data_IF_104953476216
#
_entry.id   IF_104953476216
#
_cell.length_a   1.000
_cell.length_b   1.000
_cell.length_c   1.000
_cell.angle_alpha   90.00
_cell.angle_beta   90.00
_cell.angle_gamma   90.00
#
_symmetry.space_group_name_H-M   'P 1'
#
loop_
_entity.id
_entity.type
_entity.pdbx_description
1 polymer ?
#
# COMPACT_ATOMS: atom_id res chain seq x y z
N UNK A 1 -0.69 -22.48 -3.62
CA UNK A 1 -0.94 -21.20 -3.76
C UNK A 1 -0.11 -19.89 -4.27
N UNK A 2 1.16 -20.72 -3.96
CA UNK A 2 2.39 -19.96 -4.45
C UNK A 2 2.53 -19.27 -6.05
N UNK A 3 1.96 -20.38 -6.55
CA UNK A 3 2.32 -20.04 -8.39
C UNK A 3 1.03 -19.16 -8.81
N UNK A 4 -0.06 -19.72 -8.44
CA UNK A 4 -1.27 -18.64 -8.14
C UNK A 4 -0.67 -16.78 -7.53
N UNK A 5 -0.64 -16.70 -7.10
CA UNK A 5 -0.11 -15.24 -5.95
C UNK A 5 1.36 -14.81 -7.10
N UNK A 6 1.90 -15.52 -7.77
CA UNK A 6 3.10 -15.39 -8.80
C UNK A 6 2.34 -14.70 -10.03
N UNK A 7 1.17 -15.56 -10.29
CA UNK A 7 1.04 -14.99 -11.68
C UNK A 7 0.28 -14.18 -11.36
N UNK A 8 -0.51 -13.54 -10.18
CA UNK A 8 -1.27 -12.22 -9.66
C UNK A 8 0.14 -11.18 -9.92
N UNK A 9 1.49 -11.55 -10.02
CA UNK A 9 2.24 -10.62 -9.45
C UNK A 9 2.16 -10.05 -7.34
N UNK A 10 1.45 -11.11 -6.82
CA UNK A 10 1.27 -10.69 -5.36
C UNK A 10 2.36 -11.96 -4.51
N UNK A 11 2.98 -11.15 -3.72
CA UNK A 11 3.54 -12.27 -2.79
C UNK A 11 2.99 -13.10 -2.05
N UNK A 12 3.05 -14.44 -1.03
CA UNK A 12 2.69 -15.12 -0.41
C UNK A 12 2.56 -14.27 1.46
N UNK A 13 1.51 -13.99 1.39
CA UNK A 13 1.34 -13.18 2.73
C UNK A 13 1.29 -11.20 2.11
N UNK A 14 1.40 -11.26 1.00
CA UNK A 14 1.14 -10.10 0.83
C UNK A 14 -0.58 -9.33 1.09
N UNK A 15 -1.14 -8.60 1.54
CA UNK A 15 -2.68 -8.18 1.36
C UNK A 15 -2.98 -7.26 0.31
N UNK A 16 -3.66 -7.23 0.15
CA UNK A 16 -4.23 -6.77 -1.12
C UNK A 16 -5.95 -6.64 -1.26
N UNK A 17 -6.49 -5.74 -2.31
CA UNK A 17 -7.59 -5.51 -2.53
C UNK A 17 -8.17 -6.11 -3.61
N UNK A 18 -9.29 -6.45 -4.28
CA UNK A 18 -9.98 -6.22 -5.66
C UNK A 18 -10.51 -5.38 -5.93
N UNK A 19 -10.13 -4.94 -7.73
CA UNK A 19 -10.98 -4.04 -8.05
C UNK A 19 -11.91 -4.93 -9.45
N UNK A 20 -12.84 -4.36 -9.17
CA UNK A 20 -14.07 -4.36 -10.35
C UNK A 20 -14.53 -3.13 -10.90
N UNK A 21 -14.14 -3.34 -12.27
CA UNK A 21 -14.12 -2.04 -12.97
C UNK A 21 -13.33 -0.75 -12.14
N UNK A 22 -14.67 0.14 -11.83
CA UNK A 22 -14.23 1.41 -10.95
C UNK A 22 -14.29 1.34 -9.93
N UNK A 23 -14.63 0.03 -9.64
CA UNK A 23 -15.35 -0.60 -8.02
C UNK A 23 -13.85 -0.91 -7.63
N UNK A 24 -13.67 -0.38 -5.94
CA UNK A 24 -12.74 -1.64 -5.51
C UNK A 24 -13.78 -2.47 -4.02
N UNK A 25 -13.24 -3.93 -4.22
CA UNK A 25 -14.44 -4.38 -3.08
C UNK A 25 -13.74 -4.04 -1.50
N UNK A 26 -14.58 -3.71 -0.94
CA UNK A 26 -14.69 -3.27 0.66
C UNK A 26 -13.92 -4.25 1.23
N UNK A 27 -13.16 -5.48 0.66
CA UNK A 27 -12.33 -6.36 1.40
C UNK A 27 -11.30 -6.55 0.97
N UNK A 28 -10.47 -7.06 2.04
CA UNK A 28 -8.70 -7.43 2.23
C UNK A 28 -8.67 -9.19 1.69
N UNK A 29 -7.54 -9.19 0.60
CA UNK A 29 -7.36 -10.65 0.27
C UNK A 29 -5.92 -11.10 0.59
N UNK A 30 -5.67 -12.21 0.97
CA UNK A 30 -3.99 -12.57 0.93
C UNK A 30 -3.99 -13.91 0.11
N UNK A 31 -3.05 -14.65 -0.38
CA UNK A 31 -2.71 -15.82 -0.94
C UNK A 31 -1.56 -16.54 0.48
N UNK A 32 -1.81 -17.58 1.29
CA UNK A 32 -1.18 -18.39 1.84
C UNK A 32 -0.40 -19.46 1.02
N UNK A 33 0.68 -20.41 1.53
CA UNK A 33 0.99 -21.06 1.09
C UNK A 33 -0.28 -22.59 0.93
N UNK A 34 -1.33 -22.81 1.54
CA UNK A 34 -2.44 -23.16 1.78
C UNK A 34 -3.68 -22.86 1.01
N UNK A 35 -3.85 -21.94 0.40
CA UNK A 35 -5.29 -21.23 0.38
C UNK A 35 -4.87 -19.34 -0.24
N UNK A 36 -6.42 -19.31 -0.15
CA UNK A 36 -6.69 -18.04 -0.86
C UNK A 36 -8.10 -17.55 0.64
N UNK A 37 -7.36 -16.10 1.08
CA UNK A 37 -8.21 -15.92 2.44
C UNK A 37 -8.51 -14.91 2.14
N UNK A 38 -9.89 -14.22 2.78
CA UNK A 38 -10.46 -13.11 3.08
C UNK A 38 -10.57 -12.31 4.21
N UNK A 39 -10.49 -11.01 4.73
CA UNK A 39 -10.80 -10.44 5.99
C UNK A 39 -11.49 -8.89 5.52
N UNK A 40 -12.06 -8.39 6.57
CA UNK A 40 -13.04 -7.44 6.47
C UNK A 40 -12.00 -6.45 6.89
N UNK A 41 -11.40 -6.63 8.11
CA UNK A 41 -10.70 -6.04 9.40
C UNK A 41 -9.22 -6.14 9.20
N UNK A 42 -8.48 -7.47 8.09
CA UNK A 42 -7.13 -7.91 8.48
C UNK A 42 -7.06 -8.28 9.95
N UNK A 43 -7.61 -8.99 10.77
CA UNK A 43 -7.31 -9.64 11.32
C UNK A 43 -8.22 -10.56 11.78
N UNK A 44 -9.06 -10.84 11.25
CA UNK A 44 -9.69 -12.17 11.26
C UNK A 44 -9.68 -13.00 9.79
N UNK A 45 -9.24 -13.63 9.18
CA UNK A 45 -9.22 -14.38 7.95
C UNK A 45 -10.25 -15.61 7.91
N UNK A 46 -10.74 -15.59 6.45
CA UNK A 46 -11.50 -16.84 6.30
C UNK A 46 -11.22 -17.19 4.82
N UNK A 47 -11.35 -18.39 4.32
CA UNK A 47 -11.59 -18.86 3.45
C UNK A 47 -12.25 -18.10 2.06
N UNK A 48 -11.34 -17.25 1.13
CA UNK A 48 -12.14 -16.43 0.19
C UNK A 48 -13.31 -17.29 -0.33
N UNK A 49 -13.57 -16.65 -1.43
CA UNK A 49 -14.69 -17.46 -2.29
C UNK A 49 -14.19 -18.05 -3.75
N UNK A 50 -14.37 -19.03 -4.65
CA UNK A 50 -13.52 -19.42 -5.74
C UNK A 50 -13.91 -18.62 -6.89
N UNK A 51 -14.78 -18.20 -6.58
CA UNK A 51 -15.82 -17.36 -7.94
C UNK A 51 -14.36 -16.03 -7.69
N UNK A 52 -13.92 -15.57 -6.43
CA UNK A 52 -13.54 -14.40 -6.54
C UNK A 52 -11.71 -14.81 -6.86
N UNK A 53 -11.23 -15.95 -6.96
CA UNK A 53 -10.41 -16.12 -7.35
C UNK A 53 -10.39 -16.40 -8.90
N UNK A 54 -11.66 -16.78 -9.47
CA UNK A 54 -11.43 -17.08 -10.76
C UNK A 54 -11.63 -15.79 -11.38
N UNK A 55 -12.25 -14.74 -11.33
CA UNK A 55 -12.41 -13.59 -11.63
C UNK A 55 -10.97 -12.92 -11.91
N UNK A 56 -9.92 -13.34 -10.73
CA UNK A 56 -8.80 -12.88 -10.89
C UNK A 56 -8.04 -13.48 -11.78
N UNK A 57 -8.67 -14.40 -11.95
CA UNK A 57 -7.65 -15.20 -13.03
C UNK A 57 -7.99 -15.54 -14.37
N UNK A 58 -9.16 -14.65 -14.59
CA UNK A 58 -9.57 -14.24 -16.04
C UNK A 58 -9.74 -13.18 -16.32
N UNK A 59 -9.50 -12.64 -15.68
CA UNK A 59 -8.86 -10.69 -16.02
C UNK A 59 -10.38 -9.81 -16.02
N UNK A 60 -11.38 -10.98 -15.29
CA UNK A 60 -12.75 -9.74 -14.66
C UNK A 60 -12.57 -8.79 -13.50
N UNK A 61 -11.55 -9.17 -12.64
CA UNK A 61 -11.26 -8.45 -11.71
C UNK A 61 -9.30 -8.54 -11.60
N UNK A 62 -8.82 -7.17 -11.18
CA UNK A 62 -8.05 -7.10 -10.77
C UNK A 62 -7.34 -7.04 -9.40
N UNK A 63 -5.88 -7.24 -9.48
CA UNK A 63 -5.39 -7.09 -8.02
C UNK A 63 -5.22 -5.42 -7.73
N UNK A 64 -5.61 -5.05 -6.62
CA UNK A 64 -5.20 -3.49 -6.28
C UNK A 64 -4.11 -3.69 -5.12
N UNK A 65 -2.96 -3.21 -5.06
CA UNK A 65 -1.71 -2.91 -4.10
C UNK A 65 -2.18 -2.48 -3.22
N UNK A 66 -1.58 -2.83 -2.07
CA UNK A 66 -1.97 -1.67 -0.46
C UNK A 66 -1.00 -1.05 -0.57
N UNK A 67 -0.81 0.43 -0.35
CA UNK A 67 0.07 1.48 0.47
C UNK A 67 0.80 0.78 1.04
N UNK A 68 2.59 0.32 0.68
CA UNK A 68 3.17 0.11 1.74
C UNK A 68 3.78 0.79 3.55
N UNK A 69 2.93 -0.39 4.30
CA UNK A 69 2.94 0.36 5.78
C UNK A 69 4.17 -0.37 6.67
N UNK A 70 4.88 0.55 7.04
CA UNK A 70 5.84 -0.02 7.97
C UNK A 70 5.76 -0.99 9.01
N UNK A 71 6.46 -2.19 9.45
CA UNK A 71 5.96 -2.84 10.48
C UNK A 71 7.22 -1.99 11.76
N UNK A 72 6.92 -2.78 12.92
CA UNK A 72 7.59 -1.85 14.12
C UNK A 72 8.94 -1.65 13.81
N UNK A 73 9.50 -0.50 14.02
CA UNK A 73 11.05 -0.57 14.17
C UNK A 73 11.68 -0.27 12.55
N UNK A 74 10.78 -0.53 11.58
CA UNK A 74 11.35 -0.26 10.12
C UNK A 74 11.10 1.46 9.86
N UNK A 75 12.14 1.68 9.10
CA UNK A 75 12.49 3.18 9.08
C UNK A 75 11.51 3.69 7.79
N UNK A 76 11.01 4.69 7.69
CA UNK A 76 10.26 5.05 6.34
C UNK A 76 10.75 7.01 6.29
N UNK A 77 10.14 7.18 5.22
CA UNK A 77 10.65 8.87 4.54
C UNK A 77 9.57 9.57 4.51
N UNK A 78 9.65 10.79 4.66
CA UNK A 78 8.35 11.48 4.60
C UNK A 78 9.02 12.80 3.91
N UNK A 79 8.48 13.27 2.87
CA UNK A 79 8.77 14.41 1.69
C UNK A 79 8.74 15.49 3.29
N UNK A 80 10.20 16.65 2.97
CA UNK A 80 10.16 18.09 3.85
C UNK A 80 10.76 18.63 2.66
N UNK A 81 9.88 19.30 1.98
CA UNK A 81 10.14 20.67 1.56
C UNK A 81 11.04 21.85 1.92
N UNK A 82 10.86 22.53 3.21
CA UNK A 82 11.39 22.64 4.17
C UNK A 82 12.88 22.54 4.22
N UNK A 83 13.68 20.80 3.63
CA UNK A 83 14.90 20.82 4.01
C UNK A 83 15.56 20.85 2.93
N UNK A 84 17.00 20.68 3.13
CA UNK A 84 17.87 20.58 2.17
C UNK A 84 17.97 19.23 1.58
N UNK A 85 18.07 18.70 2.41
CA UNK A 85 18.02 16.93 1.98
C UNK A 85 16.32 16.85 1.49
N UNK A 86 15.53 17.52 1.49
CA UNK A 86 13.82 17.29 0.93
C UNK A 86 13.21 16.09 1.61
N UNK A 87 13.93 15.65 2.44
CA UNK A 87 13.04 14.44 2.92
C UNK A 87 13.65 14.41 4.57
N UNK A 88 12.92 13.64 5.67
CA UNK A 88 13.51 13.39 6.72
C UNK A 88 13.29 11.70 7.20
N UNK A 89 14.03 11.32 7.94
CA UNK A 89 14.03 9.81 8.17
C UNK A 89 13.37 9.32 9.84
N UNK A 90 12.03 8.79 9.86
CA UNK A 90 11.40 8.44 11.08
C UNK A 90 11.43 6.83 11.36
N UNK A 91 11.15 6.29 12.69
CA UNK A 91 11.58 5.19 12.49
C UNK A 91 9.86 4.47 12.91
N UNK A 92 9.10 3.57 12.72
CA UNK A 92 7.83 2.93 13.01
C UNK A 92 7.24 2.73 14.24
N UNK A 93 6.98 3.05 15.27
CA UNK A 93 6.48 2.63 16.34
C UNK A 93 5.01 2.56 16.79
N UNK A 94 4.64 2.83 15.77
CA UNK A 94 2.82 2.56 15.83
C UNK A 94 2.19 3.94 16.66
N UNK A 95 3.02 5.02 16.55
CA UNK A 95 2.47 6.37 17.60
C UNK A 95 1.39 6.38 16.59
N UNK A 96 0.63 7.85 17.12
CA UNK A 96 -0.54 8.47 16.59
C UNK A 96 -0.28 9.46 15.52
N UNK A 97 1.31 9.86 15.73
CA UNK A 97 1.85 10.31 14.71
C UNK A 97 2.27 9.76 13.20
N UNK A 98 2.49 8.45 13.69
CA UNK A 98 3.03 7.53 12.44
C UNK A 98 1.74 7.24 11.55
N UNK A 99 0.64 6.86 12.72
CA UNK A 99 -0.35 6.46 12.11
C UNK A 99 -1.09 7.18 10.99
N UNK A 100 -1.06 8.52 11.83
CA UNK A 100 -1.65 10.00 10.98
C UNK A 100 -0.69 10.34 9.27
N UNK A 101 0.73 9.78 9.46
CA UNK A 101 1.45 10.30 8.41
C UNK A 101 1.00 9.20 7.34
N UNK A 102 0.29 7.47 7.93
CA UNK A 102 0.30 6.76 7.00
C UNK A 102 -1.17 6.97 6.28
N UNK A 103 -1.80 7.11 6.90
CA UNK A 103 -3.82 7.65 6.75
C UNK A 103 -3.48 8.73 5.66
N UNK A 104 -2.41 9.47 5.77
CA UNK A 104 -2.30 11.14 5.12
C UNK A 104 -1.34 10.36 3.31
N UNK A 105 -0.92 9.58 3.53
CA UNK A 105 -0.13 8.93 2.10
C UNK A 105 1.24 9.58 2.58
N UNK A 106 2.19 9.71 3.78
CA UNK A 106 2.48 10.59 4.00
C UNK A 106 4.22 9.92 4.02
N UNK A 107 4.11 8.15 4.09
CA UNK A 107 5.09 7.58 4.36
C UNK A 107 5.14 6.90 3.28
N UNK A 108 6.45 7.20 2.81
CA UNK A 108 7.40 6.39 1.88
C UNK A 108 8.26 5.59 1.81
N UNK A 109 8.42 4.52 1.63
CA UNK A 109 9.56 3.36 1.87
C UNK A 109 10.77 3.41 0.81
N UNK A 110 11.22 4.21 0.18
CA UNK A 110 12.14 5.18 -0.15
C UNK A 110 12.62 6.25 -0.14
N UNK A 111 13.55 6.93 0.24
CA UNK A 111 13.83 8.12 0.17
C UNK A 111 13.91 8.95 -1.02
N UNK A 112 14.42 8.72 -2.24
CA UNK A 112 14.06 8.85 -3.43
C UNK A 112 12.00 9.25 -3.83
N UNK A 113 11.54 8.47 -3.66
CA UNK A 113 10.18 8.85 -3.43
C UNK A 113 9.79 9.90 -2.57
N UNK A 114 10.29 9.85 -1.86
CA UNK A 114 10.16 10.99 -0.46
C UNK A 114 10.45 12.17 -1.52
N UNK A 115 11.63 12.61 -2.02
CA UNK A 115 12.27 13.79 -2.65
C UNK A 115 11.22 14.05 -3.50
N UNK A 116 11.12 13.02 -4.77
CA UNK A 116 10.21 13.46 -5.96
C UNK A 116 8.42 14.15 -5.23
N UNK A 117 8.11 13.46 -3.87
CA UNK A 117 6.72 14.16 -3.46
C UNK A 117 7.54 15.46 -3.04
N UNK A 118 8.30 15.59 -2.44
CA UNK A 118 9.02 17.20 -1.53
C UNK A 118 9.35 18.09 -3.29
N UNK A 119 10.08 17.94 -4.05
CA UNK A 119 9.80 18.12 -5.81
C UNK A 119 8.86 18.57 -6.06
N UNK A 120 7.61 17.89 -5.99
CA UNK A 120 6.53 18.25 -6.66
C UNK A 120 5.73 19.61 -5.74
N UNK A 121 5.61 19.51 -4.28
CA UNK A 121 5.09 20.55 -4.11
C UNK A 121 5.99 21.79 -3.94
N UNK A 122 7.42 21.62 -4.28
CA UNK A 122 8.22 22.97 -4.18
C UNK A 122 7.72 23.37 -5.88
N UNK A 123 7.32 22.46 -6.68
CA UNK A 123 7.10 23.45 -8.30
C UNK A 123 5.77 24.05 -7.87
N UNK A 124 5.14 23.14 -7.53
CA UNK A 124 3.60 23.68 -7.20
C UNK A 124 3.86 25.15 -6.79
N UNK A 125 4.46 25.09 -5.44
CA UNK A 125 4.59 26.54 -4.67
C UNK A 125 4.99 28.04 -5.63
N UNK A 126 5.72 27.34 -6.17
CA UNK A 126 6.16 28.57 -7.74
C UNK A 126 5.53 28.93 -8.45
N UNK A 127 4.24 27.98 -8.86
CA UNK A 127 3.20 28.54 -10.09
C UNK A 127 1.94 29.45 -9.17
N UNK A 128 2.70 29.70 -7.63
CA UNK A 128 1.88 29.74 -7.05
C UNK A 128 2.37 31.69 -7.30
N UNK A 129 1.00 32.61 -7.28
CA UNK A 129 1.30 34.36 -7.60
C UNK A 129 0.41 34.69 -6.43
N UNK A 130 0.97 35.09 -5.80
CA UNK A 130 1.00 36.56 -4.31
C UNK A 130 0.23 37.24 -4.77
#
# INVERSE_FOLDING_TARGET
>A
MEEVAKILNVAVGEVFRIGEGAFTIAKYYQFTETGFLQSEDRVSWMSAKSIDLFRLLNGSCSVVKLPWKPSINDFYYVARPDLTTLYDTYKWLGTETDIFRYEHGLVHKLASTAIESAEKVLETMKGVVY
#
